data_IF_959026323604
#
_entry.id   IF_959026323604
#
_cell.length_a   1.000
_cell.length_b   1.000
_cell.length_c   1.000
_cell.angle_alpha   90.00
_cell.angle_beta   90.00
_cell.angle_gamma   90.00
#
_symmetry.space_group_name_H-M   'P 1'
#
loop_
_entity.id
_entity.type
_entity.pdbx_description
1 polymer ?
#
# COMPACT_ATOMS: atom_id res chain seq x y z
N UNK A 1 10.46 7.43 -11.16
CA UNK A 1 10.32 7.55 -12.27
C UNK A 1 8.86 8.27 -13.06
N UNK A 2 7.99 8.69 -12.01
CA UNK A 2 6.62 8.96 -12.33
C UNK A 2 6.01 8.36 -13.34
N UNK A 3 6.35 7.00 -13.35
CA UNK A 3 5.65 6.14 -14.47
C UNK A 3 4.26 5.41 -13.22
N UNK A 4 2.85 5.48 -13.86
CA UNK A 4 2.41 4.68 -13.66
C UNK A 4 2.65 2.82 -13.55
N UNK A 5 2.34 2.59 -12.79
CA UNK A 5 3.01 1.39 -12.47
C UNK A 5 1.76 0.09 -12.70
N UNK A 6 0.84 0.68 -12.01
CA UNK A 6 -0.68 -0.08 -11.56
C UNK A 6 -1.59 0.48 -10.92
N UNK A 7 -2.63 -0.24 -10.69
CA UNK A 7 -3.93 0.65 -10.20
C UNK A 7 -4.46 0.06 -9.15
N UNK A 8 -5.00 0.28 -8.20
CA UNK A 8 -5.45 -0.14 -6.91
C UNK A 8 -6.72 -1.35 -7.48
N UNK A 9 -7.35 -2.03 -7.14
CA UNK A 9 -8.15 -3.38 -7.29
C UNK A 9 -9.21 -2.92 -6.14
N UNK A 10 -9.63 -2.46 -4.88
CA UNK A 10 -9.95 -2.12 -4.19
C UNK A 10 -9.31 -0.60 -3.26
N UNK A 11 -10.30 -0.08 -2.52
CA UNK A 11 -9.89 1.27 -1.79
C UNK A 11 -11.47 1.43 -0.80
N UNK A 12 -10.81 2.03 0.17
CA UNK A 12 -12.09 2.08 1.69
C UNK A 12 -11.25 3.31 2.10
N UNK A 13 -12.32 4.22 3.32
CA UNK A 13 -11.47 4.80 4.28
C UNK A 13 -11.54 4.27 5.55
N UNK A 14 -10.17 3.66 5.66
CA UNK A 14 -9.81 2.98 6.98
C UNK A 14 -9.85 3.69 8.19
N UNK A 15 -11.76 3.30 8.63
CA UNK A 15 -11.73 4.55 9.93
C UNK A 15 -10.91 4.35 11.50
N UNK A 16 -10.44 3.18 11.45
CA UNK A 16 -9.34 2.85 12.43
C UNK A 16 -8.31 3.96 12.44
N UNK A 17 -7.70 3.98 11.06
CA UNK A 17 -6.09 4.47 10.53
C UNK A 17 -6.73 5.97 10.39
N UNK A 18 -7.22 6.35 10.02
CA UNK A 18 -7.94 8.02 10.06
C UNK A 18 -7.48 8.51 8.69
N UNK A 19 -7.71 7.28 7.85
CA UNK A 19 -6.60 8.06 6.01
C UNK A 19 -7.48 6.72 5.31
N UNK A 20 -7.59 7.62 4.02
CA UNK A 20 -7.79 6.53 2.49
C UNK A 20 -7.21 5.40 2.62
N UNK A 21 -7.48 4.11 2.27
CA UNK A 21 -6.34 2.73 2.14
C UNK A 21 -6.84 2.02 0.85
N UNK A 22 -6.05 1.78 0.15
CA UNK A 22 -6.18 1.11 -0.96
C UNK A 22 -5.57 0.24 -0.95
N UNK A 23 -5.76 -1.27 -2.18
CA UNK A 23 -5.00 -2.69 -2.10
C UNK A 23 -4.86 -2.55 -3.62
N UNK A 24 -3.61 -3.18 -3.79
CA UNK A 24 -3.23 -3.29 -5.60
C UNK A 24 -2.05 -4.33 -5.69
N UNK A 25 -1.70 -4.36 -6.78
CA UNK A 25 -0.52 -5.26 -6.95
C UNK A 25 0.95 -4.45 -7.40
N UNK A 26 1.53 -4.25 -7.26
CA UNK A 26 2.84 -3.38 -7.92
C UNK A 26 4.23 -4.43 -8.55
N UNK A 27 4.28 -4.21 -9.91
CA UNK A 27 5.06 -5.33 -10.35
C UNK A 27 6.93 -5.06 -9.61
N UNK A 28 7.36 -6.62 -9.88
CA UNK A 28 8.37 -6.83 -8.95
C UNK A 28 9.63 -6.88 -9.56
N UNK A 29 11.02 -6.55 -9.73
CA UNK A 29 12.03 -6.47 -10.66
C UNK A 29 12.31 -7.94 -10.33
N UNK A 30 13.28 -8.41 -11.70
CA UNK A 30 14.06 -9.91 -11.13
C UNK A 30 14.94 -9.67 -10.04
N UNK A 31 14.80 -10.48 -9.16
CA UNK A 31 15.24 -11.00 -8.09
C UNK A 31 15.17 -9.55 -6.83
N UNK A 32 14.37 -9.14 -6.93
CA UNK A 32 13.53 -7.76 -6.04
C UNK A 32 13.26 -8.53 -4.99
N UNK A 33 13.39 -7.91 -4.07
CA UNK A 33 12.83 -8.39 -2.49
C UNK A 33 11.79 -7.28 -1.81
N UNK A 34 11.08 -8.07 -0.91
CA UNK A 34 9.21 -7.41 -0.49
C UNK A 34 9.91 -6.17 0.51
N UNK A 35 11.44 -6.76 0.80
CA UNK A 35 12.36 -5.67 2.06
C UNK A 35 12.89 -4.01 1.16
N UNK A 36 13.09 -4.48 -0.26
CA UNK A 36 13.58 -3.32 -1.39
C UNK A 36 12.23 -2.80 -1.45
N UNK A 37 11.02 -3.12 -1.88
CA UNK A 37 9.85 -3.07 -2.62
C UNK A 37 9.45 -1.65 -1.42
N UNK A 38 9.32 -2.28 -0.36
CA UNK A 38 8.79 -1.72 1.21
C UNK A 38 9.85 0.18 1.15
N UNK A 39 11.53 -0.34 0.52
CA UNK A 39 12.04 1.24 0.94
C UNK A 39 11.77 1.83 -0.23
N UNK A 40 10.73 1.50 -1.72
CA UNK A 40 10.77 2.31 -2.12
C UNK A 40 9.52 3.32 -1.99
N UNK A 41 9.27 4.82 -2.61
CA UNK A 41 8.68 5.47 -2.85
C UNK A 41 7.48 5.60 -3.27
N UNK A 42 6.16 5.39 -2.70
CA UNK A 42 5.11 5.33 -3.85
C UNK A 42 4.07 6.36 -3.73
N UNK A 43 3.51 6.91 -4.66
CA UNK A 43 2.35 7.62 -4.37
C UNK A 43 1.04 7.08 -5.47
N UNK A 44 -0.28 7.28 -5.13
CA UNK A 44 -1.65 7.34 -5.90
C UNK A 44 -1.58 8.48 -6.37
N UNK A 45 -2.54 8.55 -7.81
CA UNK A 45 -3.05 9.42 -8.60
C UNK A 45 -4.31 9.16 -7.94
N UNK A 46 -4.90 10.14 -7.47
CA UNK A 46 -6.58 10.63 -7.73
C UNK A 46 -6.95 11.77 -7.76
N UNK A 47 -7.85 11.63 -9.27
CA UNK A 47 -8.34 12.74 -9.82
C UNK A 47 -7.24 13.83 -10.39
N UNK A 48 -6.35 12.93 -10.73
CA UNK A 48 -5.09 14.36 -11.85
C UNK A 48 -4.23 14.24 -10.16
N UNK A 49 -4.45 14.17 -9.09
CA UNK A 49 -3.28 14.78 -8.10
C UNK A 49 -2.59 13.39 -7.59
N UNK A 50 -1.15 13.38 -7.56
CA UNK A 50 -0.35 12.42 -6.78
C UNK A 50 -0.45 12.71 -5.27
N UNK A 51 -0.53 12.05 -4.91
CA UNK A 51 -0.63 11.34 -3.18
C UNK A 51 0.36 10.65 -2.79
N UNK A 52 1.50 11.06 -2.12
CA UNK A 52 1.87 9.79 -1.10
C UNK A 52 1.79 8.94 -0.53
N UNK A 53 1.93 7.91 -0.64
CA UNK A 53 1.36 6.44 0.32
C UNK A 53 2.56 5.62 0.67
N UNK A 54 1.94 5.23 1.87
CA UNK A 54 2.70 4.57 3.28
C UNK A 54 2.31 3.21 2.50
N UNK A 55 3.28 2.08 2.37
CA UNK A 55 3.21 0.85 1.56
C UNK A 55 3.49 -0.32 2.52
N UNK A 56 2.49 -0.97 3.17
CA UNK A 56 3.01 -2.51 3.88
C UNK A 56 2.50 -3.42 3.11
N UNK A 57 3.50 -4.73 3.62
CA UNK A 57 3.36 -6.01 2.68
C UNK A 57 1.75 -6.57 4.02
N UNK A 58 1.81 -6.05 5.42
CA UNK A 58 0.74 -6.88 5.93
C UNK A 58 -0.56 -5.74 6.10
N UNK A 59 -1.23 -6.38 7.13
CA UNK A 59 -2.56 -5.46 7.66
C UNK A 59 -1.57 -4.31 8.64
N UNK A 60 -2.43 -3.12 7.99
CA UNK A 60 -1.76 -1.73 8.59
C UNK A 60 -2.93 -2.01 10.04
N UNK A 61 -3.63 -2.52 10.56
CA UNK A 61 -4.21 -2.97 11.77
C UNK A 61 -4.13 -4.28 11.92
N UNK A 62 -3.83 -4.64 13.24
CA UNK A 62 -3.17 -5.42 14.44
C UNK A 62 -2.57 -6.65 13.15
N UNK A 63 -1.21 -6.19 12.70
CA UNK A 63 -0.36 -7.30 12.25
C UNK A 63 -0.28 -8.36 12.68
N UNK A 64 0.05 -8.55 13.80
CA UNK A 64 -0.17 -9.99 14.73
C UNK A 64 -1.12 -10.84 14.81
N UNK A 65 -2.49 -10.45 14.44
CA UNK A 65 -3.74 -10.88 14.39
C UNK A 65 -4.03 -11.32 16.48
N UNK A 66 -3.23 -10.16 17.31
CA UNK A 66 -3.64 -10.86 18.43
C UNK A 66 -4.96 -10.52 18.88
N UNK A 67 -5.57 -9.65 18.47
CA UNK A 67 -7.07 -9.39 18.82
C UNK A 67 -7.75 -10.14 18.70
N UNK A 68 -7.86 -10.89 17.53
CA UNK A 68 -9.02 -12.54 17.25
C UNK A 68 -8.64 -13.41 17.62
N UNK A 69 -7.40 -13.68 18.29
CA UNK A 69 -6.68 -15.04 18.81
C UNK A 69 -6.94 -14.92 20.34
N UNK A 70 -7.52 -14.03 21.19
CA UNK A 70 -7.50 -14.18 22.48
C UNK A 70 -8.96 -14.68 22.76
#
# INVERSE_FOLDING_TARGET
DDKIVSFLTSGNYGHHLGASIGMGYVPVQDAETGSEQLSSTYEIEIAGQRVPAEVSLKPMYDPTAERTRA
#
